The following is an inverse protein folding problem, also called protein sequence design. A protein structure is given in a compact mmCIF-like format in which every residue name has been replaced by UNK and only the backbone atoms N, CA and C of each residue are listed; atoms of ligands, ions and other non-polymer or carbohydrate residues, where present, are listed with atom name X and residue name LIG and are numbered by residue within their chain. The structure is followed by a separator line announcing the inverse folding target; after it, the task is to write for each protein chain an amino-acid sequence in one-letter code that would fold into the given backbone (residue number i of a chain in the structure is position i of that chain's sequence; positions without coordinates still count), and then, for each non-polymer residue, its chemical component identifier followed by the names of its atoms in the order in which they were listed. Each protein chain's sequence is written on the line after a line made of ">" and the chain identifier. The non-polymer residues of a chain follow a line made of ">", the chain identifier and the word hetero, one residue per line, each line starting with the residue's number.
data_IF_433204595367
#
_entry.id   IF_433204595367
#
_cell.length_a   1.000
_cell.length_b   1.000
_cell.length_c   1.000
_cell.angle_alpha   90.00
_cell.angle_beta   90.00
_cell.angle_gamma   90.00
#
_symmetry.space_group_name_H-M   'P 1'
#
loop_
_entity.id
_entity.type
_entity.pdbx_description
1 polymer ?
#
# COMPACT_ATOMS: atom_id res chain seq x y z
N UNK A 1 -2.28 28.41 -18.93
CA UNK A 1 -1.97 27.36 -19.92
C UNK A 1 -0.77 26.32 -20.51
N UNK A 2 -0.44 25.97 -19.36
CA UNK A 2 0.87 24.38 -19.29
C UNK A 2 -0.08 23.38 -18.65
N UNK A 3 -1.41 22.53 -18.62
CA UNK A 3 -1.74 21.54 -18.34
C UNK A 3 -1.75 20.33 -19.21
N UNK A 4 -1.89 20.79 -20.55
CA UNK A 4 -1.98 20.31 -21.65
C UNK A 4 -1.58 18.79 -21.95
N UNK A 5 0.15 19.19 -21.77
CA UNK A 5 1.56 18.66 -22.22
C UNK A 5 1.89 17.89 -21.36
N UNK A 6 1.87 17.70 -19.63
CA UNK A 6 2.03 16.91 -18.76
C UNK A 6 1.59 15.77 -19.20
N UNK A 7 0.07 15.78 -19.31
CA UNK A 7 -0.81 14.35 -19.25
C UNK A 7 -0.31 13.75 -20.73
N UNK A 8 -0.08 14.31 -21.86
CA UNK A 8 0.65 13.53 -22.67
C UNK A 8 1.88 12.65 -22.40
N UNK A 9 2.71 13.36 -21.78
CA UNK A 9 4.14 12.32 -21.52
C UNK A 9 3.71 11.20 -20.22
N UNK A 10 3.11 11.21 -19.25
CA UNK A 10 2.55 10.11 -18.60
C UNK A 10 2.16 9.25 -19.33
N UNK A 11 1.19 9.44 -20.53
CA UNK A 11 1.02 8.50 -21.19
C UNK A 11 2.12 7.77 -22.58
N UNK A 12 2.90 8.16 -22.73
CA UNK A 12 4.14 8.12 -23.29
C UNK A 12 4.89 7.17 -22.75
N UNK A 13 5.01 7.47 -21.40
CA UNK A 13 5.92 6.65 -20.16
C UNK A 13 5.17 5.44 -19.94
N UNK A 14 4.13 5.42 -20.07
CA UNK A 14 3.58 4.16 -19.46
C UNK A 14 3.30 3.65 -20.47
N UNK A 15 3.23 3.58 -21.59
CA UNK A 15 3.96 2.79 -22.67
C UNK A 15 4.90 2.03 -23.43
N UNK A 16 6.09 2.81 -22.60
CA UNK A 16 7.62 2.46 -22.89
C UNK A 16 7.67 1.07 -21.66
N UNK A 17 7.29 1.29 -20.85
CA UNK A 17 7.46 -0.08 -19.78
C UNK A 17 6.59 -0.88 -20.14
N UNK A 18 6.17 -1.51 -21.04
CA UNK A 18 5.44 -2.62 -21.64
C UNK A 18 5.61 -2.70 -23.16
N UNK A 19 6.95 -2.40 -23.49
CA UNK A 19 7.04 -2.52 -24.76
C UNK A 19 8.90 -3.05 -24.80
N UNK A 20 9.96 -3.08 -23.78
CA UNK A 20 11.08 -3.05 -24.28
C UNK A 20 11.78 -4.79 -24.01
N UNK A 21 11.69 -5.23 -24.89
CA UNK A 21 12.56 -6.70 -25.22
C UNK A 21 13.17 -6.83 -26.65
N UNK A 22 14.49 -5.98 -26.69
CA UNK A 22 15.14 -6.42 -27.94
C UNK A 22 16.11 -7.20 -27.67
N UNK A 23 16.93 -8.35 -28.44
CA UNK A 23 17.55 -8.88 -28.48
C UNK A 23 19.00 -8.22 -28.84
N UNK A 24 20.14 -9.11 -28.30
CA UNK A 24 21.78 -8.99 -28.73
C UNK A 24 22.27 -10.46 -28.17
N UNK A 25 23.38 -10.89 -28.97
CA UNK A 25 24.21 -11.91 -28.39
C UNK A 25 25.68 -11.04 -28.77
N UNK A 26 26.36 -12.15 -28.67
CA UNK A 26 26.41 -13.80 -29.62
C UNK A 26 28.03 -14.37 -29.04
N UNK A 27 28.15 -15.92 -29.82
CA UNK A 27 29.39 -16.73 -29.86
C UNK A 27 29.85 -17.68 -28.62
N UNK A 28 29.43 -19.01 -29.06
CA UNK A 28 31.10 -19.66 -29.90
C UNK A 28 30.22 -21.31 -29.99
N UNK A 29 30.30 -21.66 -31.40
CA UNK A 29 31.49 -22.44 -32.14
C UNK A 29 31.85 -24.02 -31.84
N UNK A 30 31.47 -24.92 -32.08
CA UNK A 30 32.06 -25.74 -33.59
C UNK A 30 32.09 -27.28 -32.93
N UNK A 31 31.33 -28.52 -33.40
CA UNK A 31 30.85 -28.87 -34.60
C UNK A 31 30.53 -30.84 -34.17
N UNK A 32 29.89 -31.21 -35.57
CA UNK A 32 29.98 -32.04 -36.10
C UNK A 32 29.16 -33.37 -35.63
N UNK A 33 27.85 -34.18 -36.49
CA UNK A 33 28.22 -35.04 -37.85
C UNK A 33 26.64 -35.44 -38.33
N UNK A 34 27.03 -35.50 -39.49
CA UNK A 34 25.93 -35.83 -40.93
C UNK A 34 25.13 -37.74 -40.13
N UNK A 35 23.67 -37.33 -40.50
CA UNK A 35 22.90 -38.45 -41.25
C UNK A 35 21.79 -37.81 -42.45
N UNK A 36 21.34 -38.27 -43.16
CA UNK A 36 20.15 -37.66 -44.07
C UNK A 36 19.98 -39.44 -44.53
N UNK A 37 18.49 -39.55 -45.37
CA UNK A 37 17.17 -39.28 -44.57
C UNK A 37 16.08 -40.10 -44.61
N UNK A 38 14.70 -40.16 -44.33
CA UNK A 38 14.24 -40.18 -45.67
C UNK A 38 12.74 -39.28 -45.32
N UNK A 39 12.12 -38.66 -47.00
CA UNK A 39 10.67 -38.84 -47.08
C UNK A 39 9.96 -37.53 -46.66
N UNK A 40 9.31 -36.59 -47.70
CA UNK A 40 8.91 -35.77 -47.36
C UNK A 40 7.57 -36.10 -47.09
N UNK A 41 6.61 -35.55 -46.34
CA UNK A 41 4.92 -35.47 -46.43
C UNK A 41 5.29 -33.40 -46.69
N UNK A 42 4.23 -33.08 -47.91
CA UNK A 42 4.17 -31.94 -47.85
C UNK A 42 2.74 -31.26 -46.94
N UNK A 43 2.76 -30.55 -45.74
CA UNK A 43 1.48 -29.92 -45.78
C UNK A 43 1.80 -28.44 -45.08
N UNK A 44 1.53 -27.27 -45.40
CA UNK A 44 1.48 -26.17 -45.34
C UNK A 44 1.48 -25.91 -43.94
N UNK A 45 2.28 -24.45 -44.30
CA UNK A 45 2.94 -23.97 -43.28
C UNK A 45 2.19 -23.20 -43.02
N UNK A 46 0.86 -23.06 -41.40
CA UNK A 46 -0.09 -22.62 -40.74
C UNK A 46 1.00 -21.51 -39.96
N UNK A 47 1.23 -20.64 -40.00
CA UNK A 47 1.98 -19.57 -38.96
C UNK A 47 0.97 -19.74 -37.36
N UNK A 48 1.87 -19.80 -36.48
CA UNK A 48 1.79 -19.70 -35.67
C UNK A 48 0.60 -18.25 -35.43
N UNK A 49 -0.68 -18.30 -34.81
CA UNK A 49 -0.93 -17.03 -33.59
C UNK A 49 -0.29 -16.48 -33.11
N UNK A 50 0.63 -15.79 -33.22
CA UNK A 50 1.00 -14.64 -31.88
C UNK A 50 -0.18 -14.43 -31.05
N UNK A 51 0.43 -13.80 -29.76
CA UNK A 51 -0.87 -13.39 -28.30
C UNK A 51 -1.80 -12.37 -28.90
N UNK A 52 -2.96 -13.32 -28.51
CA UNK A 52 -4.26 -13.20 -29.16
C UNK A 52 -4.49 -11.22 -28.16
N UNK A 53 -4.68 -10.49 -29.18
CA UNK A 53 -5.01 -9.05 -28.33
C UNK A 53 -6.61 -9.53 -28.17
N UNK A 54 -6.60 -9.21 -26.80
CA UNK A 54 -8.01 -9.57 -26.16
C UNK A 54 -8.56 -8.34 -26.69
N UNK A 55 -9.95 -8.75 -27.62
CA UNK A 55 -10.63 -7.97 -28.23
C UNK A 55 -11.73 -6.90 -27.13
N UNK A 56 -11.65 -5.58 -27.45
CA UNK A 56 -12.27 -4.76 -26.32
C UNK A 56 -13.85 -4.78 -26.86
N UNK A 57 -14.37 -5.68 -27.94
CA UNK A 57 -15.26 -5.67 -28.23
C UNK A 57 -16.93 -5.55 -26.70
N UNK A 58 -18.21 -5.07 -26.82
CA UNK A 58 -18.70 -4.89 -25.69
C UNK A 58 -19.30 -6.26 -25.81
N UNK A 59 -19.52 -6.81 -24.54
CA UNK A 59 -20.39 -7.92 -24.40
C UNK A 59 -21.44 -7.37 -23.73
N UNK A 60 -22.62 -8.49 -23.63
CA UNK A 60 -23.93 -8.33 -23.26
C UNK A 60 -24.12 -8.09 -22.13
N UNK A 61 -23.20 -8.47 -20.96
CA UNK A 61 -22.67 -7.88 -19.90
C UNK A 61 -22.11 -6.66 -19.72
N UNK A 62 -20.99 -6.32 -20.21
CA UNK A 62 -20.43 -4.72 -20.27
C UNK A 62 -21.61 -3.58 -20.52
N UNK A 63 -22.50 -3.85 -21.32
CA UNK A 63 -23.18 -3.15 -22.00
C UNK A 63 -24.52 -2.74 -20.61
N UNK A 64 -24.91 -4.17 -20.38
CA UNK A 64 -26.10 -4.07 -19.28
C UNK A 64 -25.30 -3.22 -18.06
N UNK A 65 -24.03 -3.76 -17.83
CA UNK A 65 -23.64 -2.79 -16.13
C UNK A 65 -23.35 -1.71 -16.86
N UNK A 66 -22.82 -1.20 -17.79
CA UNK A 66 -22.73 0.36 -18.28
C UNK A 66 -24.42 1.00 -18.45
N UNK A 67 -24.66 0.48 -18.50
CA UNK A 67 -26.59 0.86 -18.93
C UNK A 67 -27.16 1.10 -17.34
N UNK A 68 -27.12 -0.28 -16.45
CA UNK A 68 -27.63 0.20 -15.33
C UNK A 68 -26.51 1.62 -14.26
N UNK A 69 -25.13 1.74 -14.82
CA UNK A 69 -24.37 3.01 -14.30
C UNK A 69 -25.08 4.09 -14.53
N UNK A 70 -25.15 4.75 -16.34
CA UNK A 70 -25.95 5.49 -16.47
C UNK A 70 -27.16 5.43 -16.00
N UNK A 71 -27.70 4.61 -15.61
CA UNK A 71 -29.31 4.71 -15.27
C UNK A 71 -29.27 5.41 -13.56
N UNK A 72 -27.44 4.68 -12.82
CA UNK A 72 -27.20 5.65 -11.23
C UNK A 72 -27.44 6.66 -11.64
N UNK A 73 -26.40 7.22 -12.18
CA UNK A 73 -26.05 8.77 -12.52
C UNK A 73 -27.54 9.65 -13.23
N UNK A 74 -28.54 9.00 -13.36
CA UNK A 74 -29.35 9.75 -14.20
C UNK A 74 -30.93 9.83 -12.52
N UNK A 75 -30.56 8.84 -11.85
CA UNK A 75 -30.86 8.96 -10.54
C UNK A 75 -30.34 9.84 -9.53
N UNK A 76 -29.20 9.69 -9.41
CA UNK A 76 -28.39 10.64 -8.60
C UNK A 76 -28.81 12.19 -9.09
N UNK A 77 -29.00 12.74 -10.46
CA UNK A 77 -29.23 13.79 -10.64
C UNK A 77 -30.66 14.15 -10.69
N UNK A 78 -31.74 13.40 -10.48
CA UNK A 78 -33.21 14.28 -10.49
C UNK A 78 -33.14 14.06 -8.63
N UNK A 79 -32.41 13.08 -7.88
CA UNK A 79 -32.64 13.49 -6.13
C UNK A 79 -32.12 14.43 -5.95
N UNK A 80 -31.54 15.58 -6.42
CA UNK A 80 -30.99 16.43 -5.82
C UNK A 80 -31.39 17.10 -4.40
N UNK A 81 -32.52 16.98 -4.63
CA UNK A 81 -33.55 17.59 -3.07
C UNK A 81 -33.98 16.60 -1.80
N UNK A 82 -33.56 15.39 -2.01
CA UNK A 82 -33.88 14.35 -1.17
C UNK A 82 -32.92 14.11 0.12
N UNK A 83 -33.46 13.93 1.36
CA UNK A 83 -32.53 13.61 2.54
C UNK A 83 -31.94 12.43 2.26
N UNK A 84 -32.20 11.72 1.68
CA UNK A 84 -31.76 10.16 2.03
C UNK A 84 -31.05 9.49 1.06
N UNK A 85 -30.26 8.97 1.51
CA UNK A 85 -28.51 8.96 0.26
C UNK A 85 -29.14 8.07 -0.75
N UNK A 86 -28.17 8.03 -1.55
CA UNK A 86 -28.26 7.13 -2.94
C UNK A 86 -27.96 5.77 -2.33
N UNK A 87 -26.94 5.46 -1.48
CA UNK A 87 -26.91 4.23 -1.30
C UNK A 87 -28.38 3.99 -0.27
N UNK A 88 -28.92 4.56 0.30
CA UNK A 88 -30.05 4.20 1.03
C UNK A 88 -31.24 3.71 0.18
N UNK A 89 -31.51 3.76 -1.06
CA UNK A 89 -32.74 3.72 -2.41
C UNK A 89 -32.68 2.57 -2.66
N UNK A 90 -33.48 1.38 -1.87
CA UNK A 90 -34.22 0.46 -2.09
C UNK A 90 -33.94 0.03 -3.44
N UNK A 91 -34.79 1.01 -4.64
CA UNK A 91 -34.55 0.55 -6.54
C UNK A 91 -32.92 0.64 -6.58
N UNK A 92 -32.29 1.71 -6.36
CA UNK A 92 -30.98 1.89 -6.81
C UNK A 92 -30.18 0.23 -6.03
N UNK A 93 -30.40 -0.40 -5.20
CA UNK A 93 -29.85 -1.58 -4.56
C UNK A 93 -30.10 -2.55 -5.19
N UNK A 94 -31.37 -2.67 -6.01
CA UNK A 94 -32.35 -3.82 -6.54
C UNK A 94 -31.58 -3.87 -7.78
N UNK A 95 -31.41 -2.76 -8.55
CA UNK A 95 -30.87 -2.25 -10.41
C UNK A 95 -29.38 -2.69 -9.97
N UNK A 96 -28.53 -2.50 -9.19
CA UNK A 96 -27.07 -2.94 -8.63
C UNK A 96 -27.11 -4.05 -8.47
N UNK A 97 -27.70 -4.65 -7.54
CA UNK A 97 -27.74 -6.37 -7.50
C UNK A 97 -27.48 -6.61 -8.71
N UNK A 98 -29.15 -6.76 -9.40
CA UNK A 98 -29.22 -7.25 -10.50
C UNK A 98 -28.27 -6.94 -11.51
N UNK A 99 -28.39 -6.19 -12.24
CA UNK A 99 -27.62 -5.32 -13.39
C UNK A 99 -25.89 -5.03 -13.53
N UNK A 100 -25.52 -5.14 -11.85
CA UNK A 100 -23.99 -5.04 -12.02
C UNK A 100 -23.29 -6.31 -11.17
N UNK A 101 -23.87 -6.68 -10.31
CA UNK A 101 -23.88 -8.04 -9.25
C UNK A 101 -24.07 -9.12 -9.58
N UNK A 102 -24.85 -9.54 -10.61
CA UNK A 102 -25.75 -9.88 -10.64
C UNK A 102 -26.29 -11.09 -9.88
N UNK A 103 -26.38 -10.85 -9.31
CA UNK A 103 -26.69 -11.51 -7.57
C UNK A 103 -28.29 -11.67 -7.94
N UNK A 104 -28.05 -12.42 -8.36
CA UNK A 104 -29.99 -13.77 -8.54
C UNK A 104 -30.75 -13.95 -7.00
N UNK A 105 -32.23 -13.96 -7.50
CA UNK A 105 -33.13 -13.99 -6.18
C UNK A 105 -32.80 -15.41 -5.26
N UNK A 106 -31.72 -16.48 -5.95
CA UNK A 106 -31.48 -17.44 -5.67
C UNK A 106 -30.41 -17.40 -4.30
N UNK A 107 -29.35 -15.95 -4.15
CA UNK A 107 -27.99 -15.61 -3.71
C UNK A 107 -27.23 -16.17 -3.78
N UNK A 108 -27.30 -17.09 -4.70
CA UNK A 108 -25.83 -18.23 -5.21
C UNK A 108 -25.34 -18.17 -6.64
N UNK A 109 -25.80 -16.90 -7.15
CA UNK A 109 -25.17 -17.64 -8.37
C UNK A 109 -24.41 -16.29 -7.89
N UNK A 110 -22.70 -16.17 -8.84
CA UNK A 110 -21.68 -15.16 -8.29
C UNK A 110 -21.26 -15.08 -9.98
N UNK A 111 -20.79 -14.31 -10.14
CA UNK A 111 -19.96 -14.00 -11.05
C UNK A 111 -18.96 -14.31 -11.64
N UNK A 112 -18.84 -14.80 -12.75
CA UNK A 112 -17.00 -15.63 -13.28
C UNK A 112 -16.18 -15.29 -13.10
N UNK A 113 -14.88 -15.23 -13.14
CA UNK A 113 -13.63 -14.22 -13.20
C UNK A 113 -13.35 -13.81 -14.39
N UNK A 114 -13.85 -14.04 -15.56
CA UNK A 114 -14.35 -13.05 -17.01
C UNK A 114 -15.05 -12.14 -16.64
N UNK A 115 -16.37 -12.46 -16.00
CA UNK A 115 -17.51 -11.25 -15.81
C UNK A 115 -16.49 -10.67 -14.54
N UNK A 116 -16.48 -10.79 -13.67
CA UNK A 116 -15.36 -9.94 -12.89
C UNK A 116 -14.80 -8.88 -13.08
N UNK A 117 -13.37 -9.42 -14.28
CA UNK A 117 -12.34 -8.51 -15.01
C UNK A 117 -13.06 -7.84 -15.66
N UNK A 118 -14.24 -7.72 -16.87
CA UNK A 118 -15.19 -7.43 -17.20
C UNK A 118 -15.93 -5.76 -16.25
N UNK A 119 -16.38 -5.91 -15.64
CA UNK A 119 -16.89 -5.40 -14.17
C UNK A 119 -15.92 -4.40 -13.78
N UNK A 120 -14.54 -4.64 -13.37
CA UNK A 120 -13.57 -4.06 -12.88
C UNK A 120 -13.24 -3.23 -14.13
N UNK A 121 -13.24 -3.36 -15.48
CA UNK A 121 -12.62 -2.59 -16.50
C UNK A 121 -13.55 -1.58 -16.68
N UNK A 122 -15.17 -2.00 -16.85
CA UNK A 122 -16.31 -1.34 -16.86
C UNK A 122 -16.50 0.17 -15.45
N UNK A 123 -16.45 -0.57 -14.15
CA UNK A 123 -16.01 0.13 -12.92
C UNK A 123 -14.90 1.21 -13.31
N UNK A 124 -13.71 0.85 -13.54
CA UNK A 124 -12.57 1.97 -13.45
C UNK A 124 -13.24 3.03 -14.60
N UNK A 125 -13.64 2.05 -15.89
CA UNK A 125 -13.83 3.42 -16.91
C UNK A 125 -14.75 4.48 -16.27
N UNK A 126 -16.28 3.93 -15.80
CA UNK A 126 -17.09 4.81 -15.08
C UNK A 126 -16.59 6.07 -14.16
N UNK A 127 -15.49 5.24 -13.33
CA UNK A 127 -14.82 5.99 -11.67
C UNK A 127 -14.33 7.34 -12.72
N UNK A 128 -12.97 6.79 -13.69
CA UNK A 128 -12.13 7.80 -14.63
C UNK A 128 -12.89 8.79 -15.46
N UNK A 129 -14.24 8.62 -16.03
CA UNK A 129 -14.85 9.41 -16.66
C UNK A 129 -15.24 10.58 -15.61
N UNK A 130 -15.05 10.29 -14.46
CA UNK A 130 -16.78 11.26 -13.55
C UNK A 130 -15.29 11.81 -12.28
N UNK A 131 -14.36 12.23 -12.60
CA UNK A 131 -12.73 12.45 -11.59
C UNK A 131 -13.30 13.97 -11.23
N UNK A 132 -14.10 14.62 -11.98
CA UNK A 132 -14.84 16.36 -11.49
C UNK A 132 -15.99 15.97 -11.44
N UNK A 133 -16.39 14.86 -10.90
CA UNK A 133 -18.01 14.62 -10.53
C UNK A 133 -18.52 14.96 -8.99
N UNK A 134 -18.83 16.08 -8.87
CA UNK A 134 -18.91 16.02 -7.21
C UNK A 134 -19.45 14.92 -6.79
N UNK A 135 -20.76 14.03 -7.26
CA UNK A 135 -21.15 12.95 -6.62
C UNK A 135 -20.46 11.49 -6.96
N UNK A 136 -19.10 12.06 -7.21
CA UNK A 136 -18.59 10.44 -7.33
C UNK A 136 -18.36 9.50 -6.19
N UNK A 137 -18.25 10.29 -5.07
CA UNK A 137 -18.18 10.01 -3.88
C UNK A 137 -19.73 9.12 -3.35
N UNK A 138 -20.67 9.75 -3.90
CA UNK A 138 -22.02 8.86 -3.73
C UNK A 138 -22.30 8.03 -4.73
N UNK A 139 -21.71 7.90 -5.75
CA UNK A 139 -21.39 6.35 -6.79
C UNK A 139 -20.99 5.23 -6.12
N UNK A 140 -19.56 5.78 -5.60
CA UNK A 140 -18.87 4.43 -4.40
C UNK A 140 -19.34 4.17 -3.30
N UNK A 141 -20.57 4.81 -2.72
CA UNK A 141 -20.99 4.40 -1.44
C UNK A 141 -22.59 3.53 -2.21
N UNK A 142 -23.07 3.97 -3.22
CA UNK A 142 -24.30 3.27 -3.54
C UNK A 142 -23.66 1.87 -4.18
N UNK A 143 -22.35 2.02 -4.58
CA UNK A 143 -22.43 0.79 -5.56
C UNK A 143 -21.52 0.03 -4.75
N UNK A 144 -20.96 0.19 -3.87
CA UNK A 144 -20.02 -0.80 -2.91
C UNK A 144 -20.57 -0.55 -1.33
N UNK A 145 -21.01 0.55 -0.68
CA UNK A 145 -21.46 0.39 0.98
C UNK A 145 -23.00 -0.11 1.08
N UNK A 146 -23.63 0.29 0.00
CA UNK A 146 -25.43 -0.07 -0.03
C UNK A 146 -26.35 -0.89 1.09
N UNK A 147 -25.13 -2.10 1.12
CA UNK A 147 -25.80 -3.20 1.46
C UNK A 147 -25.60 -3.53 2.81
N UNK A 148 -25.31 -2.70 3.57
CA UNK A 148 -24.63 -3.11 4.93
C UNK A 148 -25.77 -3.19 5.57
N UNK A 149 -27.00 -3.82 5.26
CA UNK A 149 -28.07 -4.41 5.90
C UNK A 149 -28.18 -5.73 5.41
N UNK A 150 -27.54 -6.30 4.88
CA UNK A 150 -27.42 -7.76 4.59
C UNK A 150 -25.60 -8.27 4.55
N UNK A 151 -25.09 -8.06 5.40
CA UNK A 151 -23.60 -8.80 5.45
C UNK A 151 -22.85 -9.97 4.51
N UNK A 152 -24.06 -10.94 3.79
CA UNK A 152 -23.18 -11.88 2.44
C UNK A 152 -23.17 -10.86 1.23
N UNK A 153 -24.32 -9.89 1.31
CA UNK A 153 -24.09 -8.68 -0.07
C UNK A 153 -23.42 -8.31 0.15
N UNK A 154 -23.18 -7.47 0.92
CA UNK A 154 -22.45 -5.71 1.30
C UNK A 154 -20.47 -6.86 1.26
N UNK A 155 -20.44 -7.89 1.84
CA UNK A 155 -18.91 -8.49 1.79
C UNK A 155 -18.96 -8.81 0.02
N UNK A 156 -19.76 -9.60 -0.47
CA UNK A 156 -19.34 -9.57 -1.82
C UNK A 156 -18.93 -8.12 -2.59
N UNK A 157 -19.65 -7.20 -2.17
CA UNK A 157 -19.84 -5.88 -3.22
C UNK A 157 -18.28 -5.94 -2.81
N UNK A 158 -17.77 -5.43 -1.22
CA UNK A 158 -16.59 -5.18 -0.71
C UNK A 158 -15.43 -5.79 -1.18
N UNK A 159 -15.58 -7.27 -1.79
CA UNK A 159 -14.80 -7.88 -2.31
C UNK A 159 -14.50 -7.62 -4.06
N UNK A 160 -15.55 -7.27 -4.69
CA UNK A 160 -14.89 -6.60 -5.70
C UNK A 160 -14.40 -4.98 -5.88
N UNK A 161 -14.36 -4.43 -4.48
CA UNK A 161 -14.00 -3.27 -4.62
C UNK A 161 -12.81 -3.09 -4.51
N UNK A 162 -11.93 -3.87 -3.37
CA UNK A 162 -10.90 -4.40 -3.52
C UNK A 162 -10.58 -4.37 -4.75
N UNK A 163 -10.78 -5.73 -5.64
CA UNK A 163 -10.32 -6.17 -6.89
C UNK A 163 -10.09 -4.77 -7.43
N UNK A 164 -11.14 -3.89 -7.64
CA UNK A 164 -10.99 -2.71 -8.08
C UNK A 164 -10.50 -1.42 -7.71
N UNK A 165 -9.90 -1.77 -6.62
CA UNK A 165 -8.31 -1.07 -6.17
C UNK A 165 -6.91 -1.74 -6.38
N UNK A 166 -7.05 -2.68 -6.45
CA UNK A 166 -6.13 -3.67 -6.69
C UNK A 166 -5.53 -3.10 -8.57
N UNK A 167 -6.63 -3.21 -9.16
CA UNK A 167 -6.63 -2.80 -10.43
C UNK A 167 -6.29 -1.41 -11.02
N UNK A 168 -6.83 -0.80 -10.17
CA UNK A 168 -6.50 0.90 -10.16
C UNK A 168 -5.61 1.39 -9.85
N UNK A 169 -4.77 0.50 -9.13
CA UNK A 169 -3.56 0.93 -8.49
C UNK A 169 -2.08 1.24 -9.88
N UNK A 170 -2.30 0.01 -10.70
CA UNK A 170 -2.05 0.45 -12.14
C UNK A 170 -2.03 1.19 -13.18
N UNK A 171 -3.39 2.27 -12.59
CA UNK A 171 -3.23 3.01 -13.69
C UNK A 171 -3.27 4.27 -12.62
N UNK A 172 -2.48 5.31 -12.42
CA UNK A 172 -2.58 6.56 -11.40
C UNK A 172 -3.33 7.52 -11.91
N UNK A 173 -4.17 7.42 -12.51
CA UNK A 173 -5.36 8.81 -13.21
C UNK A 173 -6.56 8.15 -12.68
N UNK A 174 -6.42 7.08 -11.60
CA UNK A 174 -8.19 6.46 -11.04
C UNK A 174 -8.07 6.88 -9.81
N UNK A 175 -7.14 7.03 -9.13
CA UNK A 175 -7.00 7.11 -7.88
C UNK A 175 -8.45 6.68 -6.73
N UNK A 176 -8.69 5.55 -6.96
CA UNK A 176 -9.89 5.28 -6.95
C UNK A 176 -9.66 4.45 -5.23
N UNK A 177 -7.93 4.44 -4.78
CA UNK A 177 -8.11 4.21 -3.43
C UNK A 177 -8.21 5.71 -2.01
N UNK A 178 -8.66 6.55 -2.68
CA UNK A 178 -8.84 7.48 -2.07
C UNK A 178 -10.21 7.39 -1.24
N UNK A 179 -11.18 6.96 -2.60
CA UNK A 179 -12.32 7.03 -1.84
C UNK A 179 -12.76 5.48 -0.87
N UNK A 180 -11.65 4.82 -0.78
CA UNK A 180 -11.98 3.69 -0.07
C UNK A 180 -11.07 4.08 1.36
N UNK A 181 -9.96 4.67 1.30
CA UNK A 181 -9.13 5.13 2.20
C UNK A 181 -10.50 6.44 3.24
N UNK A 182 -11.18 7.00 2.42
CA UNK A 182 -11.93 8.27 3.21
C UNK A 182 -13.23 7.47 3.65
N UNK A 183 -13.79 6.11 3.51
CA UNK A 183 -14.78 5.05 3.66
C UNK A 183 -13.90 4.18 5.18
N UNK A 184 -12.88 4.16 4.74
CA UNK A 184 -12.76 3.14 6.69
C UNK A 184 -11.78 4.43 7.61
N UNK A 185 -11.39 5.27 7.21
CA UNK A 185 -11.20 6.50 8.23
C UNK A 185 -12.49 7.29 8.71
N UNK A 186 -13.30 6.82 8.44
CA UNK A 186 -14.73 7.82 8.94
C UNK A 186 -15.66 6.24 9.57
N UNK A 187 -15.13 4.80 9.53
CA UNK A 187 -15.50 3.92 10.42
C UNK A 187 -15.35 4.41 11.85
N UNK A 188 -16.34 4.27 12.49
CA UNK A 188 -16.72 4.54 13.94
C UNK A 188 -16.34 3.15 14.78
N UNK A 189 -16.33 1.89 14.13
CA UNK A 189 -16.04 0.91 14.95
C UNK A 189 -14.82 0.31 15.09
N UNK A 190 -13.80 0.53 15.80
CA UNK A 190 -12.14 -0.06 15.79
C UNK A 190 -11.89 -1.59 15.19
N UNK A 191 -12.87 -2.29 15.40
CA UNK A 191 -13.03 -3.24 15.08
C UNK A 191 -13.20 -3.72 13.49
N UNK A 192 -14.38 -2.90 12.94
CA UNK A 192 -14.07 -2.85 11.31
C UNK A 192 -13.50 -2.12 10.90
N UNK A 193 -13.01 -1.04 11.57
CA UNK A 193 -11.81 0.05 10.14
C UNK A 193 -10.32 -1.10 10.39
N UNK A 194 -9.95 -1.50 11.37
CA UNK A 194 -9.29 -2.61 11.19
C UNK A 194 -8.83 -4.06 10.60
N UNK A 195 -10.26 -4.51 10.70
CA UNK A 195 -10.74 -5.67 9.92
C UNK A 195 -10.26 -5.22 8.35
N UNK A 196 -11.06 -4.13 7.88
CA UNK A 196 -10.93 -3.78 6.47
C UNK A 196 -9.86 -2.77 5.93
N UNK A 197 -8.85 -2.53 7.48
CA UNK A 197 -7.72 -2.08 6.71
C UNK A 197 -6.37 -3.18 6.55
N UNK A 198 -6.71 -4.21 7.47
CA UNK A 198 -5.78 -5.42 7.20
C UNK A 198 -5.92 -6.03 6.27
N UNK A 199 -7.11 -6.39 5.56
CA UNK A 199 -7.57 -7.14 3.92
C UNK A 199 -7.45 -6.26 3.06
N UNK A 200 -7.11 -4.71 3.21
CA UNK A 200 -7.03 -4.04 1.98
C UNK A 200 -5.19 -4.10 2.38
N UNK A 201 -4.46 -4.08 3.30
CA UNK A 201 -3.10 -4.40 2.90
C UNK A 201 -2.88 -5.61 2.67
N UNK A 202 -3.35 -7.11 2.72
CA UNK A 202 -3.01 -8.50 2.77
C UNK A 202 -3.09 -8.67 1.18
N UNK A 203 -4.17 -7.65 0.67
CA UNK A 203 -4.57 -8.04 -0.80
C UNK A 203 -3.11 -7.11 -1.52
N UNK A 204 -2.80 -5.80 -0.60
CA UNK A 204 -2.04 -4.87 -1.60
C UNK A 204 -0.48 -5.37 -1.74
N UNK A 205 -0.04 -6.10 -0.45
CA UNK A 205 1.07 -6.61 -0.41
C UNK A 205 1.03 -7.79 -0.95
N UNK A 206 0.59 -8.91 -1.16
CA UNK A 206 0.28 -9.74 -1.82
C UNK A 206 0.48 -9.48 -3.19
N UNK A 207 -0.21 -8.59 -4.03
CA UNK A 207 -0.40 -7.97 -5.60
C UNK A 207 0.90 -7.41 -5.89
N UNK A 208 1.75 -6.82 -5.15
CA UNK A 208 2.31 -5.78 -5.22
C UNK A 208 3.86 -5.69 -4.76
N UNK A 209 3.88 -6.40 -3.48
CA UNK A 209 5.02 -6.13 -2.74
C UNK A 209 5.47 -7.71 -3.05
N UNK A 210 5.27 -8.87 -2.74
CA UNK A 210 5.16 -10.49 -2.85
C UNK A 210 5.42 -10.35 -4.21
N UNK A 211 4.24 -10.14 -5.01
CA UNK A 211 4.50 -10.62 -6.51
C UNK A 211 5.38 -9.53 -7.20
N UNK A 212 6.49 -9.02 -6.13
CA UNK A 212 7.34 -7.94 -7.10
C UNK A 212 8.45 -8.91 -7.35
N UNK A 213 9.40 -8.69 -8.47
CA UNK A 213 10.27 -9.06 -9.01
C UNK A 213 11.04 -8.33 -9.28
N UNK A 214 12.81 -8.31 -9.55
CA UNK A 214 13.57 -7.66 -10.43
C UNK A 214 13.09 -6.93 -11.81
N UNK A 215 12.62 -7.85 -12.02
CA UNK A 215 11.91 -7.60 -13.55
C UNK A 215 10.80 -6.85 -13.93
N UNK A 216 9.82 -7.17 -12.83
CA UNK A 216 8.63 -6.84 -13.18
C UNK A 216 8.16 -5.34 -11.99
N UNK A 217 8.93 -5.47 -10.86
CA UNK A 217 8.69 -4.12 -9.89
C UNK A 217 7.50 -3.53 -9.96
N UNK A 218 6.56 -4.54 -9.44
CA UNK A 218 5.29 -4.22 -9.26
C UNK A 218 5.07 -3.13 -8.18
N UNK A 219 6.13 -3.08 -7.26
CA UNK A 219 5.79 -2.41 -6.16
C UNK A 219 5.94 -0.88 -6.33
N UNK A 220 6.20 -0.68 -7.89
CA UNK A 220 6.53 0.60 -8.47
C UNK A 220 4.99 1.31 -8.79
N UNK A 221 4.24 0.90 -8.87
CA UNK A 221 2.56 1.08 -8.83
C UNK A 221 1.90 1.60 -7.48
N UNK A 222 2.90 1.21 -6.44
CA UNK A 222 2.19 1.87 -4.96
C UNK A 222 3.14 3.24 -5.06
N UNK A 223 4.42 3.38 -5.69
CA UNK A 223 5.26 4.75 -5.19
C UNK A 223 4.58 6.09 -5.33
N UNK A 224 3.23 6.16 -6.68
CA UNK A 224 2.62 7.55 -6.87
C UNK A 224 1.67 8.13 -5.93
N UNK A 225 1.47 6.77 -4.80
CA UNK A 225 0.39 6.98 -3.74
C UNK A 225 1.07 8.17 -2.78
N UNK A 226 2.32 8.00 -2.32
CA UNK A 226 3.00 9.29 -1.56
C UNK A 226 1.97 10.21 -2.32
N UNK A 227 1.94 10.50 -3.38
CA UNK A 227 1.51 12.07 -3.83
C UNK A 227 0.05 12.24 -3.78
N UNK A 228 -0.52 10.54 -3.95
CA UNK A 228 -1.88 10.96 -4.59
C UNK A 228 -2.66 10.56 -3.01
N UNK A 229 -2.81 10.10 -1.81
CA UNK A 229 -3.32 9.44 -0.64
C UNK A 229 -2.30 9.54 0.27
N UNK A 230 -2.13 9.98 1.16
CA UNK A 230 -1.25 10.54 2.53
C UNK A 230 -1.97 9.33 3.69
N UNK A 231 -2.98 9.33 3.56
CA UNK A 231 -3.95 8.53 4.90
C UNK A 231 -3.67 7.08 4.66
N UNK A 232 -3.51 6.70 3.24
CA UNK A 232 -2.98 5.53 2.41
C UNK A 232 -1.64 5.35 3.42
N UNK A 233 -0.05 5.92 2.91
CA UNK A 233 1.05 5.88 2.94
C UNK A 233 1.15 5.42 4.41
N UNK A 234 0.34 6.41 5.39
CA UNK A 234 0.33 6.44 7.09
C UNK A 234 -0.01 4.69 7.25
N UNK A 235 -1.20 4.41 6.75
CA UNK A 235 -1.34 2.96 7.51
C UNK A 235 -0.66 1.99 6.60
N UNK A 236 -0.01 2.12 5.54
CA UNK A 236 1.07 0.78 5.33
C UNK A 236 2.06 0.94 6.39
N UNK A 237 2.92 2.21 6.40
CA UNK A 237 3.74 2.45 7.50
C UNK A 237 3.10 1.70 8.25
N UNK A 238 2.32 2.05 8.85
CA UNK A 238 1.73 1.93 10.20
C UNK A 238 1.38 -0.17 10.55
N UNK A 239 1.43 -0.30 9.54
CA UNK A 239 0.52 -2.02 9.41
C UNK A 239 1.23 -3.04 8.72
N UNK A 240 1.76 -2.27 7.41
CA UNK A 240 2.26 -3.31 6.24
C UNK A 240 3.38 -4.04 6.42
N UNK A 241 4.11 -3.80 7.55
CA UNK A 241 5.23 -5.06 8.18
C UNK A 241 4.61 -5.94 8.94
N UNK A 242 3.27 -5.88 9.25
CA UNK A 242 2.92 -7.17 10.07
C UNK A 242 2.25 -8.26 9.25
N UNK A 243 2.23 -7.67 7.76
CA UNK A 243 1.10 -8.32 6.85
C UNK A 243 2.51 -9.40 5.93
N UNK A 244 3.84 -8.55 5.74
CA UNK A 244 4.56 -9.39 4.76
C UNK A 244 5.84 -9.58 5.55
N UNK A 245 7.02 -9.89 4.95
CA UNK A 245 8.53 -9.69 5.02
C UNK A 245 9.02 -8.42 4.81
N UNK A 246 9.87 -7.79 5.32
CA UNK A 246 10.61 -6.87 5.26
C UNK A 246 11.66 -6.65 4.18
N UNK A 247 11.02 -7.73 3.16
CA UNK A 247 11.90 -7.40 1.74
C UNK A 247 12.69 -5.94 0.98
N UNK A 248 13.46 -5.95 0.31
CA UNK A 248 13.55 -4.63 -0.50
C UNK A 248 12.45 -3.95 -1.02
N UNK A 249 11.10 -4.51 -1.89
CA UNK A 249 10.19 -3.64 -2.16
C UNK A 249 9.20 -3.11 -0.93
N UNK A 250 9.49 -3.46 -0.15
CA UNK A 250 8.76 -3.15 1.07
C UNK A 250 9.46 -2.19 1.95
N UNK A 251 10.65 -2.21 2.05
CA UNK A 251 11.33 -1.18 2.51
C UNK A 251 11.74 0.03 1.99
N UNK A 252 11.78 -0.18 0.40
CA UNK A 252 11.49 1.22 -0.71
C UNK A 252 10.60 1.96 -0.46
N UNK A 253 9.50 1.01 -0.25
CA UNK A 253 7.97 1.78 -0.04
C UNK A 253 8.03 2.65 1.46
N UNK A 254 8.18 1.82 2.53
CA UNK A 254 8.47 2.55 3.44
C UNK A 254 9.09 3.74 3.46
N UNK A 255 10.54 3.82 3.18
CA UNK A 255 11.35 4.69 3.25
C UNK A 255 10.82 6.03 2.40
N UNK A 256 10.36 5.45 1.08
CA UNK A 256 9.36 6.96 0.34
C UNK A 256 8.35 7.38 0.96
N UNK A 257 7.45 6.84 1.45
CA UNK A 257 6.46 7.13 2.27
C UNK A 257 6.79 7.66 3.34
N UNK A 258 7.91 7.58 4.15
CA UNK A 258 8.10 7.79 5.80
C UNK A 258 8.60 9.85 4.95
N UNK A 259 9.84 9.59 3.91
CA UNK A 259 10.14 10.84 3.62
C UNK A 259 8.97 11.93 2.98
N UNK A 260 8.12 11.43 2.23
CA UNK A 260 7.55 12.08 1.73
C UNK A 260 6.24 12.60 2.68
N UNK A 261 5.83 11.90 3.70
CA UNK A 261 4.88 12.31 4.69
C UNK A 261 5.05 11.74 6.33
N UNK A 262 6.15 11.96 6.81
CA UNK A 262 6.45 11.60 7.98
C UNK A 262 5.64 12.32 8.99
N UNK A 263 5.46 13.79 8.67
CA UNK A 263 4.75 14.66 9.93
C UNK A 263 2.91 14.25 9.82
N UNK A 264 2.63 14.08 8.73
CA UNK A 264 1.04 13.19 8.49
C UNK A 264 1.06 12.37 9.36
N UNK A 265 1.82 11.01 8.80
CA UNK A 265 1.98 10.28 9.56
C UNK A 265 1.94 10.07 10.92
N UNK A 266 2.77 10.93 11.66
CA UNK A 266 3.02 11.44 12.72
C UNK A 266 1.55 11.33 13.57
N UNK A 267 1.03 12.97 12.93
CA UNK A 267 -0.15 13.24 12.88
C UNK A 267 -1.30 12.12 12.97
N UNK A 268 -1.72 11.38 12.09
CA UNK A 268 -2.51 9.84 11.78
C UNK A 268 -2.64 9.45 13.10
N UNK A 269 -1.44 8.74 13.28
CA UNK A 269 -1.00 7.67 14.66
C UNK A 269 -1.27 8.34 15.69
N UNK A 270 -1.46 9.59 16.37
CA UNK A 270 -1.96 10.62 17.52
C UNK A 270 -3.08 10.14 17.28
N UNK A 271 -4.28 10.54 16.26
CA UNK A 271 -5.26 11.02 15.85
C UNK A 271 -6.02 9.77 15.84
N UNK A 272 -5.33 8.62 15.65
CA UNK A 272 -5.86 6.98 15.36
C UNK A 272 -5.12 6.63 16.78
N UNK A 273 -5.40 6.10 18.08
CA UNK A 273 -4.98 5.47 18.90
C UNK A 273 -4.79 4.03 19.05
N UNK A 274 -5.61 3.78 18.25
CA UNK A 274 -5.37 1.93 18.68
C UNK A 274 -4.69 1.64 17.13
N UNK A 275 -3.98 2.65 16.28
CA UNK A 275 -3.13 2.27 15.15
C UNK A 275 -1.77 2.80 15.44
N UNK A 276 -1.54 3.84 16.67
CA UNK A 276 -0.28 4.08 16.75
C UNK A 276 0.22 2.93 18.20
N UNK A 277 -0.98 2.73 18.61
CA UNK A 277 -0.70 1.37 19.26
C UNK A 277 -0.09 0.07 19.31
N UNK A 278 -0.72 -0.24 18.17
CA UNK A 278 -0.17 -1.31 17.55
C UNK A 278 1.29 -0.83 16.92
N UNK A 279 1.33 0.13 15.97
CA UNK A 279 2.70 0.14 14.99
C UNK A 279 3.94 0.35 16.24
N UNK A 280 3.48 0.92 17.27
CA UNK A 280 4.38 0.72 18.47
C UNK A 280 4.89 -0.22 19.07
N UNK A 281 4.51 -0.97 19.13
CA UNK A 281 4.67 -2.38 20.10
C UNK A 281 4.41 -3.56 18.73
N UNK A 282 4.00 -3.47 17.94
CA UNK A 282 4.60 -4.66 16.80
C UNK A 282 5.24 -4.38 15.42
N UNK A 283 5.08 -2.50 15.26
CA UNK A 283 5.47 -2.94 13.79
C UNK A 283 7.35 -2.26 13.96
N UNK A 284 7.20 -1.48 15.27
CA UNK A 284 8.48 -0.24 15.08
C UNK A 284 9.45 -1.41 16.06
N UNK A 285 9.48 -2.02 16.20
CA UNK A 285 10.59 -2.93 16.69
C UNK A 285 10.77 -4.08 16.04
N UNK A 286 10.07 -4.65 14.61
CA UNK A 286 10.48 -4.97 14.00
C UNK A 286 10.85 -3.96 12.53
N UNK A 287 10.96 -3.10 12.70
CA UNK A 287 11.51 -2.42 12.10
C UNK A 287 12.85 -1.91 12.52
N UNK A 288 12.92 -2.08 13.73
CA UNK A 288 14.49 -1.82 14.34
C UNK A 288 15.33 -3.49 14.17
N UNK A 289 14.85 -4.18 14.24
CA UNK A 289 15.34 -5.76 14.27
C UNK A 289 15.76 -6.12 12.67
N UNK A 290 15.02 -5.39 11.91
CA UNK A 290 15.49 -5.39 10.84
C UNK A 290 16.90 -5.04 10.34
N UNK A 291 16.58 -2.98 10.60
CA UNK A 291 17.76 -2.34 10.80
C UNK A 291 19.22 -3.15 11.37
N UNK A 292 19.28 -3.89 12.56
CA UNK A 292 19.82 -4.66 12.96
C UNK A 292 20.79 -6.11 12.37
N UNK A 293 19.43 -6.29 11.86
CA UNK A 293 20.16 -7.85 11.24
C UNK A 293 20.38 -7.50 9.42
N UNK A 294 20.10 -6.80 8.86
CA UNK A 294 20.43 -6.39 7.44
C UNK A 294 21.80 -4.53 7.00
N UNK A 295 22.47 -5.24 6.71
CA UNK A 295 23.09 -4.09 6.59
C UNK A 295 23.74 -3.90 4.79
N UNK A 296 22.25 -3.46 4.59
CA UNK A 296 22.40 -2.99 3.15
C UNK A 296 22.15 -1.22 3.17
N UNK A 297 22.48 -1.00 2.20
CA UNK A 297 22.36 0.41 1.58
C UNK A 297 20.84 1.07 1.64
N UNK A 298 19.66 0.17 1.94
CA UNK A 298 18.31 0.76 2.11
C UNK A 298 18.00 0.60 3.56
N UNK A 299 18.84 -0.03 4.44
CA UNK A 299 18.49 0.07 6.20
C UNK A 299 19.11 1.70 6.30
N UNK A 300 19.82 1.43 5.51
CA UNK A 300 20.07 2.90 6.41
C UNK A 300 19.66 4.14 6.24
N UNK A 301 18.74 4.16 4.79
CA UNK A 301 17.91 5.34 5.02
C UNK A 301 16.28 5.14 5.58
N UNK A 302 15.84 4.33 5.75
CA UNK A 302 15.29 3.60 7.10
C UNK A 302 15.68 3.63 8.13
N UNK A 303 17.09 3.62 8.88
CA UNK A 303 17.62 4.45 10.11
C UNK A 303 17.31 6.15 10.19
N UNK A 304 17.37 6.53 9.25
CA UNK A 304 16.87 8.12 9.44
C UNK A 304 15.49 8.65 9.76
N UNK A 305 14.65 7.31 9.19
CA UNK A 305 12.90 7.55 9.49
C UNK A 305 12.61 7.12 10.86
N UNK A 306 13.72 5.68 11.41
CA UNK A 306 13.37 5.16 12.49
C UNK A 306 13.52 6.40 13.61
N UNK A 307 15.18 6.81 13.55
CA UNK A 307 15.72 7.59 14.25
C UNK A 307 14.20 8.96 14.15
N UNK A 308 14.02 9.55 13.13
CA UNK A 308 12.85 11.03 13.47
C UNK A 308 11.87 10.28 13.96
N UNK A 309 11.56 9.04 13.94
CA UNK A 309 10.13 8.66 14.66
C UNK A 309 10.50 8.69 15.74
N UNK A 310 11.37 8.14 16.77
CA UNK A 310 11.54 8.17 17.83
C UNK A 310 11.49 9.13 18.51
N UNK A 311 12.78 9.91 18.12
CA UNK A 311 12.42 11.87 19.02
C UNK A 311 11.34 12.59 18.79
N UNK A 312 10.19 11.97 17.91
CA UNK A 312 9.08 12.56 17.88
C UNK A 312 8.04 12.03 18.44
N UNK A 313 8.18 10.40 18.45
CA UNK A 313 7.39 10.32 19.63
C UNK A 313 6.87 10.43 20.97
N UNK A 314 7.36 10.99 22.01
CA UNK A 314 6.95 10.93 23.11
C UNK A 314 6.78 12.87 22.83
N UNK A 315 7.46 13.41 22.19
CA UNK A 315 6.88 14.78 21.86
C UNK A 315 5.46 15.27 21.47
N UNK A 316 5.33 14.65 20.21
CA UNK A 316 4.07 14.63 19.00
C UNK A 316 3.16 13.77 18.81
N UNK A 317 3.21 12.53 19.28
CA UNK A 317 2.40 11.26 19.29
C UNK A 317 1.45 10.59 20.50
N UNK A 318 2.36 10.40 21.25
CA UNK A 318 1.67 9.80 22.71
C UNK A 318 1.05 10.66 23.24
N UNK A 319 0.08 9.85 24.21
CA UNK A 319 -0.91 10.56 25.02
C UNK A 319 -0.07 11.25 25.51
N UNK A 320 -0.56 12.68 26.17
CA UNK A 320 -0.51 13.07 27.22
C UNK A 320 -1.95 13.55 28.40
N UNK A 321 -1.56 14.30 29.75
CA UNK A 321 -2.49 14.99 30.13
C UNK A 321 -3.59 16.31 29.29
N UNK A 322 -2.89 16.29 28.35
CA UNK A 322 -3.81 17.54 27.45
C UNK A 322 -3.80 16.87 26.33
N UNK A 323 -3.51 15.58 25.75
CA UNK A 323 -3.57 15.37 24.30
C UNK A 323 -3.97 14.25 24.07
N UNK A 324 -4.99 13.75 23.27
CA UNK A 324 -5.42 12.11 23.33
C UNK A 324 -3.99 11.39 22.59
N UNK A 325 -3.59 10.06 22.38
CA UNK A 325 -3.12 9.86 21.88
C UNK A 325 -2.87 8.36 21.99
N UNK A 326 -1.81 7.47 21.12
CA UNK A 326 -1.35 5.89 21.46
C UNK A 326 -1.03 6.65 23.21
N UNK A 327 -1.34 5.29 23.78
CA UNK A 327 -0.93 5.10 25.35
C UNK A 327 0.57 4.20 25.23
N UNK A 328 0.97 3.76 24.37
CA UNK A 328 1.94 2.80 23.94
C UNK A 328 3.29 3.44 23.51
N UNK A 329 3.99 3.55 24.42
CA UNK A 329 5.92 3.90 24.11
C UNK A 329 6.66 2.90 23.32
N UNK A 330 7.73 3.62 22.23
CA UNK A 330 8.54 2.71 20.92
C UNK A 330 9.85 2.68 22.80
N UNK A 331 9.63 1.16 22.92
CA UNK A 331 10.79 0.94 23.55
C UNK A 331 11.25 -0.24 22.77
N UNK A 332 12.85 0.45 22.78
CA UNK A 332 13.38 -0.79 21.59
C UNK A 332 14.80 -1.28 22.10
N UNK A 333 15.13 -0.48 23.34
CA UNK A 333 16.55 -0.58 23.90
C UNK A 333 16.92 -2.17 24.64
N UNK A 334 15.77 -3.51 24.93
CA UNK A 334 16.03 -4.22 24.59
C UNK A 334 16.50 -5.26 23.47
N UNK A 335 16.32 -4.79 22.13
CA UNK A 335 16.73 -5.21 20.80
C UNK A 335 18.35 -4.38 20.92
N UNK A 336 18.40 -2.94 21.01
CA UNK A 336 19.39 -2.73 20.85
C UNK A 336 20.48 -2.71 21.59
N UNK A 337 20.25 -3.14 22.86
CA UNK A 337 21.38 -3.95 23.60
C UNK A 337 21.20 -5.01 24.00
N UNK A 338 20.63 -5.75 23.28
CA UNK A 338 21.04 -7.32 22.81
C UNK A 338 22.65 -7.98 22.11
N UNK A 339 23.16 -8.89 23.06
CA UNK A 339 24.53 -9.02 21.86
C UNK A 339 24.71 -9.82 21.22
N UNK A 340 23.06 -10.03 20.91
CA UNK A 340 22.88 -10.93 19.47
C UNK A 340 23.34 -10.24 17.75
N UNK A 341 22.91 -8.97 18.39
CA UNK A 341 23.31 -8.06 16.70
C UNK A 341 24.72 -7.44 16.92
N UNK A 342 24.86 -7.74 15.48
CA UNK A 342 26.81 -6.91 15.05
C UNK A 342 26.26 -5.30 15.42
N UNK A 343 27.75 -4.76 15.69
CA UNK A 343 27.67 -2.55 16.22
C UNK A 343 27.66 -2.60 14.58
N UNK A 344 26.81 -1.76 13.77
CA UNK A 344 26.45 -1.27 12.87
C UNK A 344 26.81 0.59 13.38
N UNK A 345 26.26 1.09 12.40
CA UNK A 345 26.37 2.94 12.31
C UNK A 345 24.58 2.82 12.50
N UNK A 346 23.89 2.24 11.99
CA UNK A 346 22.72 2.61 12.03
C UNK A 346 21.94 1.80 13.84
N UNK A 347 22.85 0.51 14.56
CA UNK A 347 22.26 0.19 15.81
C UNK A 347 22.86 1.41 16.72
N UNK A 348 23.86 2.64 16.66
CA UNK A 348 24.54 3.52 17.46
C UNK A 348 23.61 4.64 17.28
N UNK A 349 23.27 4.84 15.93
CA UNK A 349 22.11 6.09 15.56
C UNK A 349 20.78 6.06 16.59
N UNK A 350 20.26 4.87 16.12
CA UNK A 350 19.26 4.28 16.62
C UNK A 350 19.29 4.27 18.56
N UNK A 351 20.80 3.79 18.83
CA UNK A 351 20.55 3.95 20.29
C UNK A 351 21.05 5.16 20.91
N UNK A 352 21.32 6.39 20.10
CA UNK A 352 21.50 7.70 20.31
C UNK A 352 20.25 8.39 20.41
N UNK A 353 18.84 8.15 20.09
CA UNK A 353 17.83 8.77 19.80
C UNK A 353 16.96 7.81 21.04
N UNK A 354 17.37 6.13 21.02
CA UNK A 354 16.36 5.70 21.74
C UNK A 354 16.97 5.78 23.66
N UNK A 355 17.94 6.18 24.04
CA UNK A 355 18.26 6.81 25.47
C UNK A 355 17.46 7.59 25.65
N UNK A 356 17.70 9.12 25.35
CA UNK A 356 16.92 10.11 26.10
C UNK A 356 15.50 10.41 25.97
N UNK A 357 14.75 9.13 25.17
CA UNK A 357 13.31 9.18 24.86
C UNK A 357 12.90 7.71 26.16
N UNK A 358 13.72 6.87 26.40
CA UNK A 358 13.61 5.83 27.45
C UNK A 358 12.80 5.99 28.54
N UNK A 359 12.28 5.06 28.89
CA UNK A 359 11.60 5.71 30.48
C UNK A 359 12.66 4.46 31.23
N UNK A 360 14.08 3.69 31.02
CA UNK A 360 14.88 3.35 31.38
C UNK A 360 15.96 4.44 31.91
N UNK A 361 16.16 4.41 33.55
CA UNK A 361 17.40 5.19 33.87
C UNK A 361 18.47 4.58 33.56
N UNK A 362 19.44 5.79 32.72
CA UNK A 362 20.62 6.58 32.02
C UNK A 362 21.61 5.35 32.71
N UNK A 363 22.09 5.71 33.89
CA UNK A 363 22.66 4.47 34.48
C UNK A 363 22.93 3.02 34.40
N UNK A 364 21.57 2.49 34.42
CA UNK A 364 20.95 1.10 34.10
C UNK A 364 21.46 0.62 32.52
N UNK A 365 21.35 1.60 31.62
CA UNK A 365 21.26 1.39 30.42
C UNK A 365 23.11 1.49 29.90
N UNK A 366 23.83 2.44 30.86
CA UNK A 366 25.46 2.17 30.50
C UNK A 366 26.05 0.99 31.08
N UNK A 367 24.97 0.69 32.39
CA UNK A 367 25.96 -0.67 33.03
C UNK A 367 25.60 -2.10 31.75
N UNK A 368 24.46 -2.01 31.14
CA UNK A 368 24.18 -3.03 30.54
C UNK A 368 25.26 -2.79 29.34
N UNK A 369 25.06 -1.63 28.78
CA UNK A 369 26.61 -1.17 27.43
C UNK A 369 27.86 -2.16 27.69
N UNK A 370 28.43 -1.68 29.27
CA UNK A 370 29.42 -2.03 29.61
C UNK A 370 29.64 -3.23 29.22
N UNK A 371 28.42 -4.46 29.39
CA UNK A 371 29.07 -5.48 29.58
C UNK A 371 29.03 -5.94 27.79
N UNK A 372 28.53 -4.85 27.16
CA UNK A 372 28.87 -5.71 25.81
C UNK A 372 30.23 -5.42 24.99
N UNK A 373 30.46 -6.41 24.00
CA UNK A 373 31.64 -6.32 23.36
C UNK A 373 31.59 -4.72 22.54
N UNK A 374 31.78 -3.69 22.78
CA UNK A 374 32.18 -2.79 21.98
C UNK A 374 33.41 -2.19 20.78
N UNK A 375 33.09 -2.24 19.47
CA UNK A 375 34.41 -1.75 19.01
C UNK A 375 34.75 -0.32 18.97
N UNK A 376 36.10 -0.01 18.69
CA UNK A 376 36.59 0.82 18.92
C UNK A 376 36.29 2.13 18.92
N UNK A 377 35.70 1.87 17.20
CA UNK A 377 35.35 2.49 16.53
C UNK A 377 34.16 3.53 16.85
N UNK A 378 33.12 2.49 17.46
CA UNK A 378 31.87 2.92 18.24
C UNK A 378 32.08 3.64 20.00
N UNK A 379 33.06 3.36 20.04
CA UNK A 379 32.96 3.91 21.49
C UNK A 379 32.83 5.52 21.84
N UNK A 380 33.78 6.29 20.77
CA UNK A 380 33.55 7.42 21.35
C UNK A 380 32.24 8.41 21.55
N UNK A 381 31.51 7.43 20.32
CA UNK A 381 29.90 7.42 19.82
C UNK A 381 28.89 7.38 21.11
N UNK A 382 29.35 6.31 21.45
CA UNK A 382 28.71 6.07 23.22
C UNK A 382 28.80 6.67 24.25
N UNK A 383 30.13 6.92 24.11
CA UNK A 383 30.60 8.34 25.40
C UNK A 383 29.80 9.14 25.27
N UNK A 384 29.82 9.82 23.96
CA UNK A 384 28.46 11.06 23.67
C UNK A 384 27.32 11.10 24.29
N UNK A 385 26.83 9.61 24.20
CA UNK A 385 25.19 9.35 24.20
C UNK A 385 25.53 9.31 25.36
N UNK A 386 26.03 8.76 26.38
CA UNK A 386 26.40 9.12 27.87
C UNK A 386 26.92 10.19 28.79
N UNK A 387 27.31 11.07 27.94
CA UNK A 387 27.96 12.49 28.41
C UNK A 387 26.30 13.79 28.99
N UNK A 388 26.73 14.48 29.98
CA UNK A 388 25.62 15.39 30.17
C UNK A 388 25.59 16.34 29.38
N UNK A 389 26.59 16.94 28.28
CA UNK A 389 26.13 17.55 27.32
C UNK A 389 25.25 17.39 26.07
N UNK A 390 24.91 15.93 26.23
CA UNK A 390 23.98 15.49 25.20
C UNK A 390 22.24 15.84 25.64
N UNK A 391 21.71 16.42 26.54
CA UNK A 391 20.90 16.88 26.77
C UNK A 391 20.64 18.16 25.83
N UNK A 392 21.48 19.13 25.40
CA UNK A 392 21.79 20.27 24.74
C UNK A 392 21.54 20.17 23.22
N UNK A 393 22.09 18.63 22.64
CA UNK A 393 22.02 19.09 21.15
C UNK A 393 20.68 18.17 20.78
N UNK A 394 19.98 17.86 21.71
CA UNK A 394 18.60 17.02 20.71
C UNK A 394 17.87 17.94 20.80
N UNK A 395 17.94 19.18 20.14
CA UNK A 395 17.09 20.32 20.32
C UNK A 395 17.37 21.68 18.68
N UNK A 396 18.31 21.17 18.63
CA UNK A 396 19.05 22.06 17.06
C UNK A 396 19.86 21.36 16.31
N UNK A 397 19.04 20.85 15.20
CA UNK A 397 18.87 21.98 14.31
C UNK A 397 18.06 20.87 12.81
#
# INVERSE_FOLDING_TARGET
>A
MSSVTASSEALITANKMVGAGIASGPHSLTPSRAATPPVISSQSVTSSPGPTVLSTAPTPFTEQATNALLQLVKISKMNRSRATSLAEKPEVQVLLDKDIFLIQSDRRTKMNSIQQLQLLRCLAQFFQERVDDGHRYAYFEAIFLGRADDPILHEYRLSVMFQLVSFSLQYPVLQFINHVMSWICQLRNEGSEKLYSDRLLDMIIDHFVNASTETNQMYRFLMPLADTCSEFCALFIARAPIHGPLNPPMIELLVKYCNSHIEFMLRHLRDTSWLGNDFAEKVFPKLVDHVLTDVTDNSENLVGCICYILNKWNQDVLATAERKGPTKRIEVLDLILSPEYPWTDGRVYILRCAVPVSNRCKATIQKQISRLDVPDNFKLVIDDVFSEEAKTRSYVK
#
